data_IF_453520680915
#
_entry.id   IF_453520680915
#
_cell.length_a   1.000
_cell.length_b   1.000
_cell.length_c   1.000
_cell.angle_alpha   90.00
_cell.angle_beta   90.00
_cell.angle_gamma   90.00
#
_symmetry.space_group_name_H-M   'P 1'
#
loop_
_entity.id
_entity.type
_entity.pdbx_description
1 polymer ?
#
# COMPACT_ATOMS: atom_id res chain seq x y z
N UNK A 1 -3.59 -8.27 -22.61
CA UNK A 1 -3.03 -6.96 -22.05
C UNK A 1 -2.07 -7.80 -21.47
N UNK A 2 -0.90 -7.60 -21.57
CA UNK A 2 0.09 -8.19 -20.73
C UNK A 2 0.91 -7.32 -19.82
N UNK A 3 1.17 -7.51 -18.76
CA UNK A 3 1.93 -6.65 -17.50
C UNK A 3 2.20 -5.43 -17.56
N UNK A 4 3.34 -5.80 -19.06
CA UNK A 4 4.08 -4.69 -19.41
C UNK A 4 3.11 -3.58 -20.50
N UNK A 5 2.53 -3.66 -20.79
CA UNK A 5 1.19 -3.06 -21.77
C UNK A 5 0.38 -2.46 -20.68
N UNK A 6 0.20 -2.60 -19.33
CA UNK A 6 -0.26 -2.17 -18.47
C UNK A 6 0.30 -1.16 -17.45
N UNK A 7 1.65 -1.46 -17.72
CA UNK A 7 3.28 -0.94 -17.27
C UNK A 7 3.22 0.57 -17.69
N UNK A 8 3.17 0.33 -19.09
CA UNK A 8 3.28 1.79 -20.27
C UNK A 8 1.67 2.89 -19.75
N UNK A 9 0.56 1.56 -20.25
CA UNK A 9 -0.41 2.72 -20.37
C UNK A 9 -0.13 3.69 -18.61
N UNK A 10 -0.01 2.75 -17.54
CA UNK A 10 -0.19 3.66 -15.98
C UNK A 10 1.10 4.74 -16.01
N UNK A 11 2.37 4.39 -16.88
CA UNK A 11 2.94 5.07 -16.91
C UNK A 11 2.72 6.96 -17.64
N UNK A 12 1.95 6.72 -19.05
CA UNK A 12 1.48 7.30 -19.54
C UNK A 12 0.51 7.86 -18.94
N UNK A 13 -0.38 7.31 -17.97
CA UNK A 13 -1.10 8.40 -17.34
C UNK A 13 -0.96 9.16 -16.14
N UNK A 14 0.00 8.65 -15.61
CA UNK A 14 0.72 9.39 -14.54
C UNK A 14 1.90 10.27 -14.72
N UNK A 15 2.11 10.25 -16.39
CA UNK A 15 3.49 11.51 -16.40
C UNK A 15 4.58 10.69 -15.70
N UNK A 16 5.02 9.66 -15.78
CA UNK A 16 6.21 9.12 -15.05
C UNK A 16 7.04 8.21 -16.29
N UNK A 17 8.29 9.19 -16.29
CA UNK A 17 9.46 8.75 -17.23
C UNK A 17 10.28 7.67 -16.75
N UNK A 18 10.04 6.73 -15.86
CA UNK A 18 11.00 5.44 -15.17
C UNK A 18 9.79 4.54 -15.57
N UNK A 19 11.24 3.51 -16.16
CA UNK A 19 10.68 2.41 -16.22
C UNK A 19 10.73 1.41 -14.83
N UNK A 20 9.33 0.57 -14.69
CA UNK A 20 9.41 -0.01 -13.14
C UNK A 20 9.84 -1.36 -13.63
N UNK A 21 10.86 -1.61 -13.22
CA UNK A 21 11.13 -3.35 -12.83
C UNK A 21 10.35 -4.39 -12.16
N UNK A 22 9.27 -4.68 -12.62
CA UNK A 22 8.59 -5.55 -12.22
C UNK A 22 8.76 -7.08 -11.53
N UNK A 23 10.10 -7.31 -11.91
CA UNK A 23 10.69 -8.23 -11.22
C UNK A 23 10.89 -8.41 -9.95
N UNK A 24 12.08 -7.17 -9.47
CA UNK A 24 12.71 -6.88 -8.62
C UNK A 24 11.13 -6.37 -7.72
N UNK A 25 10.46 -5.41 -8.06
CA UNK A 25 8.98 -5.00 -7.40
C UNK A 25 8.42 -5.96 -6.91
N UNK A 26 8.37 -7.50 -7.59
CA UNK A 26 7.69 -9.01 -7.00
C UNK A 26 8.19 -9.70 -6.06
N UNK A 27 9.62 -9.69 -6.11
CA UNK A 27 10.10 -10.11 -5.50
C UNK A 27 10.88 -9.72 -4.08
N UNK A 28 10.36 -8.28 -3.93
CA UNK A 28 10.77 -7.29 -2.60
C UNK A 28 9.80 -7.38 -2.03
N UNK A 29 8.18 -7.33 -2.77
CA UNK A 29 7.20 -7.70 -2.44
C UNK A 29 6.87 -9.58 -1.63
N UNK A 30 7.56 -9.90 -2.51
CA UNK A 30 7.00 -11.56 -1.79
C UNK A 30 8.11 -11.12 -0.73
N UNK A 31 9.27 -10.86 -0.87
CA UNK A 31 10.21 -11.39 1.07
C UNK A 31 9.56 -10.31 2.08
N UNK A 32 9.13 -9.31 1.64
CA UNK A 32 8.44 -8.24 2.77
C UNK A 32 6.66 -9.11 3.30
N UNK A 33 5.75 -9.45 2.33
CA UNK A 33 5.10 -10.47 3.02
C UNK A 33 5.49 -11.39 3.81
N UNK A 34 6.44 -12.36 3.35
CA UNK A 34 7.11 -13.72 4.29
C UNK A 34 7.78 -13.66 5.06
N UNK A 35 8.30 -12.30 5.10
CA UNK A 35 9.19 -11.85 6.94
C UNK A 35 8.60 -10.76 7.88
N UNK A 36 7.51 -9.70 7.09
CA UNK A 36 7.23 -8.74 8.05
C UNK A 36 5.68 -9.44 8.65
N UNK A 37 4.53 -9.15 7.27
CA UNK A 37 2.85 -9.51 7.18
C UNK A 37 2.70 -9.22 6.03
N UNK A 38 1.55 -9.94 6.00
CA UNK A 38 0.78 -10.51 4.65
C UNK A 38 0.36 -9.15 3.37
N UNK A 39 0.37 -8.20 4.25
CA UNK A 39 0.01 -6.60 4.09
C UNK A 39 1.67 -5.92 3.24
N UNK A 40 2.65 -6.65 3.65
CA UNK A 40 3.45 -5.93 3.35
C UNK A 40 4.39 -5.55 1.97
N UNK A 41 3.95 -6.50 1.40
CA UNK A 41 3.99 -6.32 -0.18
C UNK A 41 3.84 -4.84 -0.75
N UNK A 42 2.50 -4.61 -0.74
CA UNK A 42 2.05 -3.50 -1.42
C UNK A 42 2.54 -2.16 -0.41
N UNK A 43 2.76 -2.09 0.89
CA UNK A 43 3.36 -1.17 1.60
C UNK A 43 4.71 -0.86 1.18
N UNK A 44 5.55 -1.70 1.00
CA UNK A 44 6.90 -1.77 0.35
C UNK A 44 6.69 -1.71 -1.16
N UNK A 45 6.79 -1.82 -1.82
CA UNK A 45 6.30 -1.20 -3.20
C UNK A 45 6.22 -0.08 -3.26
N UNK A 46 4.98 0.40 -2.59
CA UNK A 46 4.73 1.96 -2.57
C UNK A 46 6.17 2.91 -2.38
N UNK A 47 6.36 2.45 -0.98
CA UNK A 47 7.37 3.30 -0.66
C UNK A 47 8.84 3.25 -1.00
N UNK A 48 9.08 2.27 -1.33
CA UNK A 48 10.15 2.15 -2.29
C UNK A 48 9.99 2.85 -3.67
N UNK A 49 8.72 2.98 -4.21
CA UNK A 49 8.51 3.80 -5.28
C UNK A 49 9.09 5.12 -4.57
N UNK A 50 7.89 5.85 -4.08
CA UNK A 50 8.34 7.06 -3.30
C UNK A 50 9.65 7.65 -2.83
N UNK A 51 10.48 6.83 -2.03
CA UNK A 51 11.72 6.53 -2.22
C UNK A 51 12.88 7.32 -3.45
N UNK A 52 12.38 6.47 -4.52
CA UNK A 52 12.93 6.79 -6.04
C UNK A 52 12.41 7.76 -6.07
N UNK A 53 11.39 8.29 -6.62
CA UNK A 53 11.25 9.64 -7.02
C UNK A 53 11.83 10.86 -5.98
N UNK A 54 11.60 10.78 -4.65
CA UNK A 54 11.93 11.89 -3.86
C UNK A 54 13.22 11.82 -3.79
N UNK A 55 14.33 10.95 -4.35
CA UNK A 55 15.48 11.10 -4.57
C UNK A 55 16.19 10.89 -6.16
N UNK A 56 15.27 11.04 -7.09
CA UNK A 56 16.06 11.28 -8.18
C UNK A 56 16.20 9.71 -8.49
N UNK A 57 15.77 9.01 -8.44
CA UNK A 57 16.91 7.73 -8.09
C UNK A 57 17.30 7.16 -9.06
N UNK A 58 18.28 6.62 -10.21
CA UNK A 58 18.34 5.70 -11.33
C UNK A 58 18.61 4.45 -10.67
N UNK A 59 18.54 3.31 -12.10
CA UNK A 59 18.43 1.97 -11.96
C UNK A 59 19.23 1.56 -10.89
N UNK A 60 20.51 1.46 -10.40
CA UNK A 60 21.16 1.00 -9.59
C UNK A 60 21.08 1.95 -8.03
N UNK A 61 20.40 2.69 -8.13
CA UNK A 61 20.00 3.57 -6.43
C UNK A 61 19.17 2.45 -6.40
N UNK A 62 18.14 2.64 -7.35
CA UNK A 62 16.95 1.70 -7.25
C UNK A 62 17.58 0.43 -6.40
N UNK A 63 18.40 -0.58 -6.72
CA UNK A 63 18.53 -1.76 -6.56
C UNK A 63 19.41 -1.82 -5.48
N UNK A 64 20.30 -0.80 -5.14
CA UNK A 64 20.56 -0.78 -3.62
C UNK A 64 19.87 -0.03 -2.77
N UNK A 65 18.55 0.41 -3.03
CA UNK A 65 17.45 0.35 -2.10
C UNK A 65 16.90 -0.76 -1.81
N UNK A 66 16.84 -1.63 -2.92
CA UNK A 66 15.92 -2.57 -2.64
C UNK A 66 16.90 -3.49 -1.64
N UNK A 67 18.14 -3.93 -2.16
CA UNK A 67 18.82 -4.66 -1.41
C UNK A 67 18.60 -4.30 0.17
N UNK A 68 18.69 -2.54 0.58
CA UNK A 68 18.50 -2.84 2.19
C UNK A 68 17.22 -2.39 2.24
N UNK A 69 16.07 -2.69 1.43
CA UNK A 69 14.88 -3.44 2.33
C UNK A 69 14.62 -4.59 2.46
N UNK A 70 15.49 -5.27 1.46
CA UNK A 70 15.32 -7.45 1.99
C UNK A 70 15.87 -7.35 3.16
N UNK A 71 17.51 -6.46 3.37
CA UNK A 71 17.96 -6.93 4.74
C UNK A 71 17.15 -6.56 5.63
N UNK A 72 16.09 -5.67 5.50
CA UNK A 72 15.90 -4.62 6.44
C UNK A 72 13.99 -6.27 6.78
N UNK A 73 13.92 -6.61 5.94
CA UNK A 73 12.65 -7.22 5.78
C UNK A 73 13.02 -8.84 6.74
N UNK A 74 14.26 -9.26 5.95
CA UNK A 74 15.34 -10.45 6.42
C UNK A 74 15.53 -10.82 8.22
N UNK A 75 15.83 -9.46 8.88
CA UNK A 75 16.26 -9.11 9.82
C UNK A 75 15.22 -8.90 10.62
N UNK A 76 13.49 -8.86 10.09
CA UNK A 76 12.94 -8.58 11.20
C UNK A 76 12.40 -9.58 11.88
N UNK A 77 12.35 -9.50 13.38
CA UNK A 77 12.41 -10.23 14.67
C UNK A 77 11.02 -10.82 15.18
N UNK A 78 10.20 -10.37 14.06
CA UNK A 78 8.85 -10.48 14.13
C UNK A 78 8.40 -11.86 12.89
N UNK A 79 7.55 -12.95 13.52
CA UNK A 79 7.01 -13.61 12.68
C UNK A 79 6.24 -13.31 11.30
N UNK A 80 5.70 -13.35 10.09
CA UNK A 80 4.52 -12.70 9.24
C UNK A 80 3.26 -13.06 10.09
N UNK A 81 3.22 -14.29 10.94
CA UNK A 81 1.95 -14.94 11.10
C UNK A 81 1.95 -14.35 12.24
N UNK A 82 2.61 -13.76 13.09
CA UNK A 82 2.37 -12.35 14.91
C UNK A 82 0.91 -11.85 14.59
N UNK A 83 -0.03 -12.54 15.27
CA UNK A 83 -1.44 -12.06 15.70
C UNK A 83 -1.42 -10.63 16.27
N UNK A 84 -1.39 -9.27 15.36
CA UNK A 84 -1.54 -7.67 15.87
C UNK A 84 -2.36 -7.99 16.89
N UNK A 85 -1.44 -7.86 18.42
CA UNK A 85 -2.36 -7.90 19.59
C UNK A 85 -3.21 -6.32 19.71
N UNK A 86 -3.00 -5.53 18.67
CA UNK A 86 -4.04 -4.29 18.13
C UNK A 86 -5.36 -4.59 17.68
N UNK A 87 -5.65 -5.64 17.16
CA UNK A 87 -7.03 -6.43 16.67
C UNK A 87 -8.06 -5.44 18.32
N UNK A 88 -7.35 -4.64 18.80
CA UNK A 88 -8.93 -4.01 19.68
C UNK A 88 -9.58 -3.21 18.85
N UNK A 89 -9.96 -3.31 17.56
CA UNK A 89 -10.91 -3.34 16.56
C UNK A 89 -11.76 -3.88 16.67
N UNK A 90 -12.26 -4.04 18.50
CA UNK A 90 -13.99 -5.05 18.32
C UNK A 90 -14.65 -3.33 17.55
N UNK A 91 -15.08 -3.54 16.54
CA UNK A 91 -16.12 -2.65 15.98
C UNK A 91 -17.12 -3.59 16.79
N UNK A 92 -17.28 -2.84 18.02
CA UNK A 92 -18.78 -3.40 18.23
C UNK A 92 -20.15 -2.78 17.17
N UNK A 93 -20.70 -3.86 16.99
CA UNK A 93 -21.41 -4.22 15.94
C UNK A 93 -22.87 -2.88 16.79
N UNK A 94 -22.73 -1.93 15.61
CA UNK A 94 -23.31 -0.77 15.68
C UNK A 94 -25.03 -1.37 15.22
N UNK A 95 -25.26 -2.09 16.34
CA UNK A 95 -26.60 -3.09 16.42
C UNK A 95 -27.87 -1.62 16.34
N UNK A 96 -27.63 -0.49 17.41
CA UNK A 96 -28.27 0.38 17.93
C UNK A 96 -28.38 1.47 16.65
N UNK A 97 -28.65 1.43 15.46
CA UNK A 97 -28.86 2.73 14.32
C UNK A 97 -30.01 3.00 14.12
N UNK A 98 -30.93 1.73 14.56
CA UNK A 98 -32.30 2.07 14.47
C UNK A 98 -33.05 3.35 15.31
N UNK A 99 -32.29 3.74 16.28
CA UNK A 99 -32.39 4.89 17.09
C UNK A 99 -32.34 6.46 16.67
N UNK A 100 -31.10 6.46 15.85
CA UNK A 100 -31.31 8.02 14.75
C UNK A 100 -32.40 8.15 13.78
N UNK A 101 -33.53 8.96 14.70
CA UNK A 101 -34.50 9.43 14.03
C UNK A 101 -33.46 10.55 13.52
N UNK A 102 -33.60 11.03 12.04
CA UNK A 102 -33.30 12.08 11.49
C UNK A 102 -34.22 12.70 11.03
N UNK A 103 -34.32 14.18 12.47
CA UNK A 103 -35.51 15.26 12.24
C UNK A 103 -35.80 15.81 11.15
N UNK A 104 -36.26 15.52 9.85
CA UNK A 104 -36.27 15.93 8.65
C UNK A 104 -37.64 16.61 8.85
N UNK A 105 -37.87 17.77 9.06
CA UNK A 105 -39.45 18.57 8.93
C UNK A 105 -38.65 19.70 8.01
N UNK A 106 -38.73 20.18 6.30
CA UNK A 106 -38.64 20.40 5.43
C UNK A 106 -38.44 22.07 5.99
N UNK A 107 -38.42 22.95 5.41
CA UNK A 107 -38.21 24.24 6.00
C UNK A 107 -39.25 24.60 4.70
N UNK A 108 -40.77 25.07 4.66
CA UNK A 108 -41.58 25.42 3.63
C UNK A 108 -41.06 26.79 3.17
N UNK A 109 -40.98 26.89 2.24
CA UNK A 109 -40.64 28.33 1.79
C UNK A 109 -41.76 28.66 1.32
N UNK A 110 -42.53 29.90 2.02
CA UNK A 110 -43.39 30.56 1.30
C UNK A 110 -43.43 31.88 1.12
N UNK A 111 -44.18 32.28 -0.11
CA UNK A 111 -44.19 33.41 -0.62
C UNK A 111 -44.10 34.92 -0.28
#
# INVERSE_FOLDING_TARGET
MNLHDWIDELSDLLDVETEADEVLLADIADIAVENVASNAGPVTAFLLGVAAGVREAGPERIERMAAQVQELAESWDRPADAVDDDDDDTVEELDDLDELEFDEEEEEATV
#
